data_IF_874128718216
#
_entry.id   IF_874128718216
#
_cell.length_a   1.000
_cell.length_b   1.000
_cell.length_c   1.000
_cell.angle_alpha   90.00
_cell.angle_beta   90.00
_cell.angle_gamma   90.00
#
_symmetry.space_group_name_H-M   'P 1'
#
loop_
_entity.id
_entity.type
_entity.pdbx_description
1 polymer ?
#
# COMPACT_ATOMS: atom_id res chain seq x y z
N UNK A 1 -11.60 -17.95 13.29
CA UNK A 1 -12.44 -16.88 12.85
C UNK A 1 -11.68 -15.35 14.20
N UNK A 2 -12.15 -15.08 15.29
CA UNK A 2 -11.81 -14.51 16.66
C UNK A 2 -10.26 -13.87 16.23
N UNK A 3 -9.35 -14.52 15.99
CA UNK A 3 -7.90 -14.30 16.16
C UNK A 3 -7.52 -13.64 14.52
N UNK A 4 -8.32 -13.65 13.67
CA UNK A 4 -8.20 -13.49 12.20
C UNK A 4 -8.98 -11.78 12.47
N UNK A 5 -9.85 -11.48 12.97
CA UNK A 5 -10.49 -10.42 13.57
C UNK A 5 -9.49 -9.56 14.43
N UNK A 6 -8.75 -10.05 15.44
CA UNK A 6 -7.67 -9.25 15.82
C UNK A 6 -6.52 -9.08 15.32
N UNK A 7 -6.33 -9.76 14.45
CA UNK A 7 -5.02 -9.69 13.49
C UNK A 7 -5.16 -8.76 12.10
N UNK A 8 -6.64 -8.02 11.93
CA UNK A 8 -6.73 -7.60 11.05
C UNK A 8 -6.44 -5.93 11.21
N UNK A 9 -7.25 -5.85 12.92
CA UNK A 9 -7.30 -4.50 13.73
C UNK A 9 -5.99 -4.02 13.82
N UNK A 10 -5.10 -5.13 14.35
CA UNK A 10 -3.52 -4.98 14.42
C UNK A 10 -2.80 -4.19 13.42
N UNK A 11 -3.29 -5.20 12.31
CA UNK A 11 -2.65 -4.58 10.96
C UNK A 11 -3.24 -3.06 10.36
N UNK A 12 -4.49 -3.08 10.76
CA UNK A 12 -5.08 -1.33 9.97
C UNK A 12 -4.59 -0.61 10.94
N UNK A 13 -3.90 -0.76 12.05
CA UNK A 13 -3.48 -0.10 13.34
C UNK A 13 -2.05 0.41 12.97
N UNK A 14 -1.42 -0.57 12.57
CA UNK A 14 -0.09 -0.29 12.20
C UNK A 14 0.04 0.47 10.81
N UNK A 15 -0.81 0.32 10.08
CA UNK A 15 -0.98 0.81 9.04
C UNK A 15 -1.40 2.13 8.87
N UNK A 16 -2.28 2.50 10.36
CA UNK A 16 -2.88 3.90 9.96
C UNK A 16 -1.36 5.16 10.86
N UNK A 17 -0.49 4.22 11.62
CA UNK A 17 0.67 4.97 12.29
C UNK A 17 1.72 4.90 10.73
N UNK A 18 1.89 3.68 10.22
CA UNK A 18 3.02 4.08 8.80
C UNK A 18 2.54 5.25 8.17
N UNK A 19 0.86 5.24 7.85
CA UNK A 19 0.73 6.30 6.43
C UNK A 19 0.55 7.78 7.72
N UNK A 20 0.47 7.69 8.98
CA UNK A 20 0.67 8.66 9.38
C UNK A 20 2.28 9.79 9.08
N UNK A 21 3.05 8.54 9.79
CA UNK A 21 4.73 8.93 9.47
C UNK A 21 4.80 9.76 8.00
N UNK A 22 4.28 9.21 7.10
CA UNK A 22 4.50 9.34 5.66
C UNK A 22 3.32 10.82 5.30
N UNK A 23 2.54 10.87 6.09
CA UNK A 23 1.57 12.76 6.05
C UNK A 23 2.65 13.26 6.84
N UNK A 24 3.68 13.43 7.80
CA UNK A 24 4.71 13.78 8.29
C UNK A 24 5.50 14.30 7.81
N UNK A 25 6.18 13.41 6.78
CA UNK A 25 7.26 13.16 5.56
C UNK A 25 6.87 14.25 4.38
N UNK A 26 5.58 14.10 4.25
CA UNK A 26 4.82 14.95 2.93
C UNK A 26 5.15 16.59 3.65
N UNK A 27 4.17 17.02 4.69
CA UNK A 27 4.08 18.20 5.37
C UNK A 27 5.38 18.66 5.42
N UNK A 28 6.35 17.99 5.85
CA UNK A 28 8.38 18.49 5.91
C UNK A 28 8.58 18.98 4.97
N UNK A 29 7.74 18.13 3.60
CA UNK A 29 8.24 18.66 2.09
C UNK A 29 9.54 17.75 1.97
N UNK A 30 10.11 16.30 2.45
CA UNK A 30 10.83 15.50 2.51
C UNK A 30 9.85 14.41 1.63
N UNK A 31 9.17 13.83 1.41
CA UNK A 31 8.69 13.46 0.72
C UNK A 31 7.44 13.52 -0.30
N UNK A 32 7.03 12.95 -1.25
CA UNK A 32 5.69 13.63 -2.48
C UNK A 32 4.83 12.27 -1.94
N UNK A 33 3.97 13.00 -1.96
CA UNK A 33 2.39 11.94 -2.04
C UNK A 33 2.11 10.86 -2.88
N UNK A 34 2.89 11.00 -3.78
CA UNK A 34 3.09 10.03 -5.06
C UNK A 34 4.08 8.94 -4.27
N UNK A 35 4.72 9.23 -4.05
CA UNK A 35 6.14 8.28 -3.85
C UNK A 35 5.62 7.46 -2.02
N UNK A 36 4.75 8.75 -1.20
CA UNK A 36 4.06 8.05 0.03
C UNK A 36 3.27 7.01 0.21
N UNK A 37 2.31 7.08 -1.49
CA UNK A 37 1.48 6.32 -1.96
C UNK A 37 1.94 5.19 -2.38
N UNK A 38 2.65 5.31 -3.16
CA UNK A 38 3.80 3.77 -3.32
C UNK A 38 4.30 2.94 -2.30
N UNK A 39 4.36 3.83 -1.27
CA UNK A 39 5.43 2.93 0.04
C UNK A 39 3.79 2.16 0.68
N UNK A 40 2.99 3.18 1.05
CA UNK A 40 2.02 2.41 1.63
C UNK A 40 1.17 1.52 0.70
N UNK A 41 1.17 1.25 -0.28
CA UNK A 41 0.54 0.38 -1.41
C UNK A 41 1.43 -0.78 -1.03
N UNK A 42 2.68 -0.93 -0.96
CA UNK A 42 3.65 -1.89 -0.69
C UNK A 42 3.76 -2.41 0.81
N UNK A 43 3.51 -1.80 1.69
CA UNK A 43 3.44 -2.17 3.23
C UNK A 43 2.10 -2.48 3.19
N UNK A 44 0.52 -2.01 2.79
CA UNK A 44 -0.46 -3.20 3.04
C UNK A 44 -0.55 -4.55 2.26
N UNK A 45 -0.03 -4.49 1.09
CA UNK A 45 0.04 -5.11 -0.16
C UNK A 45 0.92 -6.50 0.95
N UNK A 46 2.37 -6.67 1.75
CA UNK A 46 2.74 -7.32 2.35
C UNK A 46 2.24 -7.78 3.69
N UNK A 47 1.75 -6.83 4.34
CA UNK A 47 0.60 -7.47 5.21
C UNK A 47 -0.51 -8.20 4.75
N UNK A 48 -0.99 -7.81 3.77
CA UNK A 48 -2.72 -8.61 2.85
C UNK A 48 -1.63 -10.45 3.08
N UNK A 49 -0.39 -10.09 2.18
CA UNK A 49 0.29 -11.38 1.86
C UNK A 49 1.07 -12.24 2.65
N UNK A 50 0.62 -11.73 4.15
CA UNK A 50 0.99 -12.50 5.18
C UNK A 50 0.18 -12.64 6.27
N UNK A 51 -1.33 -11.83 6.39
CA UNK A 51 -2.31 -12.26 6.56
C UNK A 51 -2.47 -13.66 6.04
N UNK A 52 -2.84 -13.59 4.86
CA UNK A 52 -3.40 -15.02 3.70
C UNK A 52 -2.72 -16.07 3.61
N UNK A 53 -1.36 -15.87 3.75
CA UNK A 53 -0.44 -17.44 4.12
C UNK A 53 -0.60 -17.90 5.53
N UNK A 54 -0.80 -16.88 6.25
CA UNK A 54 -0.86 -17.48 7.67
C UNK A 54 -2.65 -18.43 8.29
N UNK A 55 -3.41 -17.60 7.21
CA UNK A 55 -5.26 -18.00 7.91
C UNK A 55 -5.32 -19.11 6.75
N UNK A 56 -4.73 -19.20 5.65
CA UNK A 56 -4.77 -20.05 4.51
C UNK A 56 -5.89 -19.26 3.88
N UNK A 57 -6.28 -18.60 3.57
CA UNK A 57 -7.30 -17.98 3.19
C UNK A 57 -7.00 -16.00 2.76
N UNK A 58 -7.80 -15.89 1.48
CA UNK A 58 -7.38 -14.49 1.24
C UNK A 58 -8.67 -13.46 2.05
N UNK A 59 -9.44 -14.21 2.88
CA UNK A 59 -10.53 -12.61 3.16
C UNK A 59 -9.57 -12.04 3.85
N UNK A 60 -8.81 -12.14 4.88
CA UNK A 60 -8.05 -11.21 6.05
C UNK A 60 -7.27 -10.45 4.90
N UNK A 61 -6.22 -10.34 3.63
CA UNK A 61 -5.98 -10.15 3.17
C UNK A 61 -6.71 -9.33 2.30
N UNK A 62 -7.59 -9.44 1.94
CA UNK A 62 -8.52 -8.78 1.24
C UNK A 62 -9.07 -7.52 2.02
N UNK A 63 -9.18 -7.60 3.02
CA UNK A 63 -9.68 -6.83 4.00
C UNK A 63 -8.80 -5.70 4.26
N UNK A 64 -7.43 -6.04 4.86
CA UNK A 64 -6.22 -4.96 4.18
C UNK A 64 -5.99 -4.24 3.22
N UNK A 65 -5.94 -5.09 2.11
CA UNK A 65 -5.99 -4.18 0.65
C UNK A 65 -7.13 -3.09 0.76
N UNK A 66 -8.61 -3.53 1.26
CA UNK A 66 -9.35 -2.63 0.87
C UNK A 66 -9.35 -1.31 1.90
N UNK A 67 -8.40 -1.69 2.82
CA UNK A 67 -8.70 -0.59 4.03
C UNK A 67 -7.44 0.19 3.54
N UNK A 68 -6.27 -0.17 3.03
CA UNK A 68 -5.09 0.43 2.21
C UNK A 68 -5.46 1.40 1.23
N UNK A 69 -6.39 1.09 0.24
CA UNK A 69 -7.16 1.50 -0.79
C UNK A 69 -8.06 2.79 -0.49
N UNK A 70 -8.82 2.74 0.32
CA UNK A 70 -9.50 3.65 1.11
C UNK A 70 -8.94 5.13 1.98
N UNK A 71 -7.55 4.57 2.37
CA UNK A 71 -6.41 5.66 3.01
C UNK A 71 -5.51 6.16 1.73
N UNK A 72 -5.50 5.72 0.91
CA UNK A 72 -4.41 6.23 -0.53
C UNK A 72 -5.16 7.14 -0.71
N UNK A 73 -6.62 7.17 -1.40
CA UNK A 73 -7.41 8.17 -1.94
C UNK A 73 -7.28 9.25 -1.27
N UNK A 74 -7.41 9.31 0.11
CA UNK A 74 -7.28 10.42 0.80
C UNK A 74 -5.72 11.40 0.89
N UNK A 75 -4.79 10.61 0.61
CA UNK A 75 -3.60 11.56 0.57
C UNK A 75 -3.07 11.68 -1.17
N UNK A 76 -3.39 11.26 -2.26
CA UNK A 76 -3.75 11.51 -3.72
C UNK A 76 -4.27 10.50 -4.11
N UNK A 77 -5.87 11.48 -4.58
CA UNK A 77 -6.71 11.47 -5.32
C UNK A 77 -6.34 10.29 -6.31
N UNK A 78 -5.57 10.76 -7.74
CA UNK A 78 -5.21 10.15 -8.93
C UNK A 78 -4.33 9.02 -8.47
N UNK A 79 -4.23 8.85 -7.50
CA UNK A 79 -3.46 7.42 -6.91
C UNK A 79 -3.49 6.29 -8.05
N UNK A 80 -4.57 6.02 -8.30
CA UNK A 80 -4.97 4.65 -9.09
C UNK A 80 -4.23 5.38 -10.59
N UNK A 81 -4.11 5.59 -11.01
CA UNK A 81 -4.24 6.39 -12.46
C UNK A 81 -2.51 6.46 -12.47
N UNK A 82 -2.31 7.28 -11.51
CA UNK A 82 -0.36 7.24 -11.48
C UNK A 82 0.15 5.98 -11.29
N UNK A 83 -0.62 4.66 -10.62
CA UNK A 83 -0.03 3.53 -10.57
C UNK A 83 0.01 3.07 -11.72
N UNK A 84 -1.24 2.88 -12.67
CA UNK A 84 -0.97 2.31 -14.00
C UNK A 84 0.23 3.16 -14.81
N UNK A 85 0.14 4.02 -14.76
CA UNK A 85 1.27 5.19 -15.65
C UNK A 85 2.95 4.36 -14.92
N UNK A 86 2.54 4.26 -13.38
CA UNK A 86 3.84 3.80 -13.05
C UNK A 86 4.48 2.32 -13.51
N UNK A 87 2.94 1.46 -14.07
CA UNK A 87 3.52 -0.12 -14.29
C UNK A 87 3.76 -0.01 -15.85
N UNK A 88 2.91 0.97 -16.41
CA UNK A 88 3.08 1.16 -17.89
C UNK A 88 4.66 1.62 -18.03
N UNK A 89 5.27 2.70 -16.99
CA UNK A 89 6.44 3.20 -17.22
C UNK A 89 7.48 1.71 -17.57
N UNK A 90 8.30 2.19 -18.81
CA UNK A 90 9.88 1.36 -18.66
C UNK A 90 10.60 1.21 -17.57
N UNK A 91 10.52 -0.26 -16.90
CA UNK A 91 11.35 -0.50 -15.62
C UNK A 91 12.69 0.57 -16.06
N UNK A 92 13.29 1.27 -15.04
CA UNK A 92 14.55 2.40 -15.06
C UNK A 92 15.80 1.17 -15.50
N UNK A 93 15.84 0.56 -14.93
CA UNK A 93 16.82 -0.67 -15.10
C UNK A 93 17.19 -1.48 -16.12
N UNK A 94 16.26 -1.92 -17.00
CA UNK A 94 16.09 -2.88 -18.11
C UNK A 94 15.92 -2.08 -19.29
N UNK A 95 17.70 -2.52 -19.65
CA UNK A 95 18.02 -1.89 -21.06
C UNK A 95 17.81 -2.81 -21.76
N UNK A 96 16.30 -2.80 -22.40
CA UNK A 96 15.54 -3.27 -23.13
C UNK A 96 15.94 -2.81 -25.22
N UNK A 97 16.75 -3.19 -25.49
CA UNK A 97 16.92 -2.91 -26.76
C UNK A 97 15.43 -2.84 -27.67
N UNK A 98 14.33 -1.65 -28.25
CA UNK A 98 13.78 -2.13 -29.11
C UNK A 98 14.11 -3.12 -30.26
N UNK A 99 12.83 -3.95 -30.37
CA UNK A 99 13.32 -5.03 -31.78
C UNK A 99 13.73 -3.93 -33.36
#
# INVERSE_FOLDING_TARGET
MKDMTIAIVICERELTRFIQGRICDINQGTETPRLAVAFIQKYGRGMADALSSIYGTAVAGESIIKITEGKLSLIDPDWSEKDKERFRARPADLKLTPP
#
